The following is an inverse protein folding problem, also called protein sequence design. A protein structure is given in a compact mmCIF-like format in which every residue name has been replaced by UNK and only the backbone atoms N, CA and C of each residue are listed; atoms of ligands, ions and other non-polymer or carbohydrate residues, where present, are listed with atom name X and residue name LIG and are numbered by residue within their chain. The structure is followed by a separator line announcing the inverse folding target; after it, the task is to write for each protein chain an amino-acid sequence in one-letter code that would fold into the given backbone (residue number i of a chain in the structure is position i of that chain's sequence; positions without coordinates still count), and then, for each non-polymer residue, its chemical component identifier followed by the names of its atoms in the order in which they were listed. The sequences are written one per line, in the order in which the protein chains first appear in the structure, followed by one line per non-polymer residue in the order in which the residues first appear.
data_IF_476064038772
#
_entry.id   IF_476064038772
#
_cell.length_a   1.000
_cell.length_b   1.000
_cell.length_c   1.000
_cell.angle_alpha   90.00
_cell.angle_beta   90.00
_cell.angle_gamma   90.00
#
_symmetry.space_group_name_H-M   'P 1'
#
loop_
_entity.id
_entity.type
_entity.pdbx_description
1 polymer ?
#
# COMPACT_ATOMS: atom_id res chain seq x y z
N UNK A 1 12.27 -17.55 7.48
CA UNK A 1 13.00 -16.64 6.42
C UNK A 1 12.22 -15.47 5.83
N UNK A 2 12.77 -14.20 5.69
CA UNK A 2 11.99 -13.05 5.24
C UNK A 2 12.42 -13.25 3.52
N UNK A 3 11.72 -12.63 3.14
CA UNK A 3 11.90 -12.16 1.40
C UNK A 3 10.65 -11.47 1.05
N UNK A 4 11.24 -9.84 0.78
CA UNK A 4 10.93 -8.67 0.52
C UNK A 4 10.26 -8.97 -0.64
N UNK A 5 10.14 -9.86 -1.81
CA UNK A 5 9.55 -9.91 -3.16
C UNK A 5 8.91 -11.02 -3.06
N UNK A 6 8.54 -12.11 -2.29
CA UNK A 6 7.51 -13.34 -2.56
C UNK A 6 6.30 -13.29 -1.51
N UNK A 7 5.36 -12.46 -2.19
CA UNK A 7 3.92 -13.09 -2.08
C UNK A 7 3.60 -12.42 -0.49
N UNK A 8 2.88 -13.47 0.22
CA UNK A 8 2.96 -12.63 2.15
C UNK A 8 3.99 -12.96 2.82
N UNK A 9 5.44 -13.31 2.58
CA UNK A 9 6.29 -13.36 3.09
C UNK A 9 7.70 -12.41 3.49
N UNK A 10 7.15 -11.09 3.08
CA UNK A 10 7.82 -9.81 3.59
C UNK A 10 7.60 -8.72 3.09
N UNK A 11 6.77 -8.70 1.59
CA UNK A 11 5.94 -7.38 0.83
C UNK A 11 5.31 -6.49 1.82
N UNK A 12 5.32 -5.56 1.42
CA UNK A 12 4.11 -4.28 2.06
C UNK A 12 2.90 -4.59 1.16
N UNK A 13 1.65 -4.72 1.71
CA UNK A 13 0.35 -5.00 0.95
C UNK A 13 -0.29 -3.74 1.91
N UNK A 14 -1.46 -3.29 0.34
CA UNK A 14 -2.35 -1.90 0.80
C UNK A 14 -3.18 -2.59 1.59
N UNK A 15 -3.64 -3.52 1.11
CA UNK A 15 -5.22 -4.13 2.19
C UNK A 15 -4.58 -3.72 3.83
N UNK A 16 -3.33 -4.44 4.18
CA UNK A 16 -3.35 -4.71 5.55
C UNK A 16 -2.74 -3.51 6.44
N UNK A 17 -1.90 -2.12 5.24
CA UNK A 17 -2.05 -0.56 5.45
C UNK A 17 -3.55 -0.19 6.09
N UNK A 18 -4.28 -0.20 5.06
CA UNK A 18 -5.79 -0.09 4.83
C UNK A 18 -6.42 0.08 6.62
N UNK A 19 -6.32 -1.42 6.49
CA UNK A 19 -7.22 -2.11 8.06
C UNK A 19 -6.24 -1.64 9.24
N UNK A 20 -5.32 -1.22 9.03
CA UNK A 20 -4.40 -0.26 10.60
C UNK A 20 -4.69 0.89 10.26
N UNK A 21 -4.98 1.94 9.14
CA UNK A 21 -4.95 3.30 9.21
C UNK A 21 -5.67 4.09 10.26
N UNK A 22 -7.06 3.45 10.74
CA UNK A 22 -7.28 3.91 11.67
C UNK A 22 -6.85 4.01 13.24
N UNK A 23 -6.18 2.97 13.20
CA UNK A 23 -5.76 2.63 14.67
C UNK A 23 -4.27 3.31 14.85
N UNK A 24 -3.72 3.56 13.48
CA UNK A 24 -1.92 4.03 13.15
C UNK A 24 -2.13 5.47 12.73
N UNK A 25 -3.35 6.20 12.54
CA UNK A 25 -3.33 7.07 11.81
C UNK A 25 -3.25 7.42 10.32
N UNK A 26 -3.04 9.35 10.83
CA UNK A 26 -2.59 9.85 9.30
C UNK A 26 -1.27 9.34 8.89
N UNK A 27 -0.27 9.13 9.25
CA UNK A 27 1.10 8.95 8.92
C UNK A 27 1.09 7.38 8.10
N UNK A 28 0.11 6.56 8.18
CA UNK A 28 0.50 5.34 7.83
C UNK A 28 -0.56 5.49 6.31
N UNK A 29 -1.54 6.12 6.57
CA UNK A 29 -2.63 6.82 5.62
C UNK A 29 -1.72 7.48 4.16
N UNK A 30 -0.89 8.36 4.66
CA UNK A 30 -0.19 9.52 3.55
C UNK A 30 0.45 8.16 2.99
N UNK A 31 1.71 7.69 3.63
CA UNK A 31 2.72 6.77 3.22
C UNK A 31 2.27 5.87 1.98
N UNK A 32 0.93 5.55 2.82
CA UNK A 32 0.15 4.35 1.57
C UNK A 32 -0.13 4.99 0.36
N UNK A 33 -0.74 6.10 0.62
CA UNK A 33 -1.24 6.85 -0.85
C UNK A 33 -0.07 6.91 -1.84
N UNK A 34 0.95 7.69 -0.89
CA UNK A 34 2.80 8.64 -1.47
C UNK A 34 3.12 6.75 -2.44
N UNK A 35 2.58 5.44 -1.83
CA UNK A 35 3.70 4.96 -2.09
C UNK A 35 2.71 4.56 -3.44
N UNK A 36 1.58 4.07 -3.27
CA UNK A 36 0.92 3.94 -4.75
C UNK A 36 0.73 4.74 -5.91
N UNK A 37 0.88 6.67 -5.57
CA UNK A 37 0.93 7.20 -6.24
C UNK A 37 2.16 7.14 -7.02
N UNK A 38 3.60 6.77 -6.52
CA UNK A 38 4.37 6.93 -6.91
C UNK A 38 4.93 5.55 -8.09
N UNK A 39 4.44 4.56 -7.45
CA UNK A 39 4.83 3.61 -8.26
C UNK A 39 4.00 2.67 -9.02
N UNK A 40 2.59 3.13 -8.46
CA UNK A 40 1.27 2.71 -9.74
C UNK A 40 0.44 1.57 -8.63
N UNK A 41 -0.46 0.77 -9.49
CA UNK A 41 -1.34 0.05 -8.26
C UNK A 41 -0.89 -0.96 -9.10
N UNK A 42 -0.27 -1.84 -7.73
CA UNK A 42 0.44 -3.38 -7.64
C UNK A 42 -0.25 -3.93 -6.33
N UNK A 43 -0.21 -5.15 -6.78
CA UNK A 43 -0.69 -6.22 -5.90
C UNK A 43 -0.25 -5.94 -4.62
N UNK A 44 1.05 -6.11 -4.65
CA UNK A 44 2.11 -5.69 -3.09
C UNK A 44 3.23 -5.20 -3.51
N UNK A 45 4.01 -4.32 -2.66
CA UNK A 45 5.22 -3.79 -2.75
C UNK A 45 6.19 -4.34 -1.83
N UNK A 46 7.14 -3.83 -2.59
CA UNK A 46 8.89 -4.26 -1.65
C UNK A 46 8.58 -3.51 -0.42
N UNK A 47 9.24 -4.11 0.65
CA UNK A 47 8.88 -3.10 1.77
C UNK A 47 9.92 -2.03 1.71
N UNK A 48 11.57 -2.21 1.34
CA UNK A 48 12.62 -1.22 1.53
C UNK A 48 12.80 -0.05 0.49
N UNK A 49 12.23 -0.68 -0.84
CA UNK A 49 12.25 0.18 -2.55
C UNK A 49 10.78 0.65 -2.93
N UNK A 50 9.78 0.24 -2.36
CA UNK A 50 8.69 0.66 -3.25
C UNK A 50 8.52 -0.14 -4.65
N UNK A 51 9.12 -0.62 -4.78
CA UNK A 51 9.20 -1.52 -5.94
C UNK A 51 7.38 -2.30 -6.44
N UNK A 52 6.59 -2.28 -7.39
CA UNK A 52 5.47 -2.72 -7.28
C UNK A 52 5.47 -4.02 -7.51
N UNK A 53 4.87 -5.08 -7.32
CA UNK A 53 5.34 -6.91 -7.13
C UNK A 53 3.81 -7.29 -7.74
N UNK A 54 3.84 -8.47 -8.00
CA UNK A 54 2.75 -9.31 -8.22
C UNK A 54 1.79 -8.60 -9.51
N UNK A 55 0.18 -8.88 -9.34
CA UNK A 55 -0.50 -7.92 -10.48
C UNK A 55 -0.61 -6.46 -10.72
N UNK A 56 -0.22 -5.95 -11.90
CA UNK A 56 -0.77 -4.86 -12.12
C UNK A 56 -2.21 -3.99 -12.50
N UNK A 57 -2.10 -2.69 -12.52
CA UNK A 57 -3.80 -2.49 -11.91
C UNK A 57 -4.67 -3.13 -11.33
N UNK A 58 -3.95 -3.57 -10.39
CA UNK A 58 -4.82 -4.15 -8.82
C UNK A 58 -5.69 -3.22 -8.29
N UNK A 59 -6.97 -4.20 -8.38
CA UNK A 59 -8.34 -2.75 -8.29
C UNK A 59 -8.44 -2.81 -6.44
N UNK A 60 -8.01 -3.99 -5.69
CA UNK A 60 -8.04 -3.27 -4.59
C UNK A 60 -7.17 -1.75 -3.80
N UNK A 61 -5.97 -2.01 -4.82
CA UNK A 61 -5.10 -1.11 -4.46
C UNK A 61 -5.25 0.67 -4.51
N UNK A 62 -6.06 0.38 -6.17
CA UNK A 62 -7.17 1.32 -6.51
C UNK A 62 -7.77 1.90 -5.56
N UNK A 63 -9.18 0.91 -4.98
CA UNK A 63 -9.47 1.46 -4.44
C UNK A 63 -9.54 1.77 -3.04
N UNK A 64 -8.44 0.96 -1.98
CA UNK A 64 -8.07 1.68 -0.68
C UNK A 64 -7.28 3.03 -0.94
N UNK A 65 -6.38 2.99 -1.61
CA UNK A 65 -5.63 4.05 -1.89
C UNK A 65 -6.22 5.13 -1.94
N UNK A 66 -7.85 5.32 -2.82
CA UNK A 66 -8.51 6.32 -2.80
C UNK A 66 -9.23 6.31 -1.42
N UNK A 67 -9.51 5.41 -0.82
CA UNK A 67 -10.05 5.50 -0.02
C UNK A 67 -9.81 5.96 1.46
N UNK A 68 -8.63 5.91 1.68
CA UNK A 68 -7.74 6.69 2.44
C UNK A 68 -7.16 8.08 2.13
N UNK A 69 -6.98 8.46 1.02
CA UNK A 69 -6.57 10.11 0.54
C UNK A 69 -8.11 10.62 1.10
N UNK A 70 -9.12 9.61 0.68
CA UNK A 70 -10.44 10.67 0.87
C UNK A 70 -10.78 10.63 2.55
N UNK A 71 -10.24 10.03 3.38
CA UNK A 71 -10.60 9.47 4.73
C UNK A 71 -9.53 10.74 6.04
N UNK A 72 -8.57 10.44 5.18
CA UNK A 72 -7.09 11.40 5.99
C UNK A 72 -7.04 12.74 5.36
N UNK A 73 -7.10 13.15 3.97
CA UNK A 73 -7.15 14.16 3.87
C UNK A 73 -5.42 14.43 2.86
N UNK A 74 -5.50 13.51 2.61
CA UNK A 74 -4.06 13.44 1.55
C UNK A 74 -4.26 13.94 0.56
N UNK A 75 -3.38 14.88 0.40
CA UNK A 75 -3.02 15.75 -0.76
C UNK A 75 -2.67 15.02 -2.00
#
# INVERSE_FOLDING_TARGET
NFDPRRYWRGPTWINTAWLLADALGTRLAESTVELVERHGMFEYFHPETGEGLGGERFTWTAALALDLAMRFDVR
#
